data_IF_221221243542
#
_entry.id   IF_221221243542
#
_cell.length_a   1.000
_cell.length_b   1.000
_cell.length_c   1.000
_cell.angle_alpha   90.00
_cell.angle_beta   90.00
_cell.angle_gamma   90.00
#
_symmetry.space_group_name_H-M   'P 1'
#
loop_
_entity.id
_entity.type
_entity.pdbx_description
1 polymer ?
#
# COMPACT_ATOMS: atom_id res chain seq x y z
N UNK A 1 -5.52 22.31 -11.76
CA UNK A 1 -6.12 21.52 -10.19
C UNK A 1 -6.92 19.97 -11.09
N UNK A 2 -7.62 20.23 -11.87
CA UNK A 2 -8.66 19.27 -12.41
C UNK A 2 -7.45 18.09 -12.76
N UNK A 3 -6.64 18.36 -13.33
CA UNK A 3 -5.56 17.14 -13.92
C UNK A 3 -5.16 15.93 -12.28
N UNK A 4 -4.78 17.00 -12.17
CA UNK A 4 -4.51 16.11 -10.32
C UNK A 4 -5.28 15.54 -9.88
N UNK A 5 -6.74 15.76 -9.88
CA UNK A 5 -7.99 15.47 -9.25
C UNK A 5 -8.42 14.22 -9.75
N UNK A 6 -7.98 14.16 -11.23
CA UNK A 6 -8.38 12.93 -12.50
C UNK A 6 -7.42 12.35 -12.21
N UNK A 7 -6.22 12.44 -12.08
CA UNK A 7 -5.17 11.20 -12.13
C UNK A 7 -5.14 10.84 -10.50
N UNK A 8 -5.85 11.13 -9.57
CA UNK A 8 -6.14 10.81 -8.33
C UNK A 8 -7.02 9.74 -8.18
N UNK A 9 -8.16 9.83 -8.92
CA UNK A 9 -9.54 9.20 -9.44
C UNK A 9 -8.78 7.89 -10.08
N UNK A 10 -8.38 8.01 -11.03
CA UNK A 10 -7.50 7.46 -12.07
C UNK A 10 -6.44 6.34 -11.16
N UNK A 11 -5.65 6.60 -9.98
CA UNK A 11 -4.87 6.17 -9.05
C UNK A 11 -5.92 5.06 -8.24
N UNK A 12 -6.73 5.76 -7.55
CA UNK A 12 -8.26 5.29 -6.59
C UNK A 12 -8.71 4.00 -7.75
N UNK A 13 -9.39 4.34 -8.85
CA UNK A 13 -9.62 3.47 -9.48
C UNK A 13 -8.98 2.41 -10.30
N UNK A 14 -7.80 2.25 -10.49
CA UNK A 14 -6.82 1.02 -11.21
C UNK A 14 -6.12 0.48 -9.37
N UNK A 15 -6.00 0.74 -8.33
CA UNK A 15 -5.76 0.51 -7.00
C UNK A 15 -6.82 -0.50 -6.80
N UNK A 16 -8.37 0.04 -7.06
CA UNK A 16 -9.10 -0.84 -6.60
C UNK A 16 -9.47 -2.28 -7.32
N UNK A 17 -9.20 -2.03 -8.54
CA UNK A 17 -9.80 -3.11 -9.78
C UNK A 17 -8.27 -4.31 -9.75
N UNK A 18 -7.29 -3.58 -9.38
CA UNK A 18 -6.16 -4.88 -9.34
C UNK A 18 -5.95 -5.49 -7.88
N UNK A 19 -6.61 -6.62 -6.89
CA UNK A 19 -6.00 -7.16 -6.37
C UNK A 19 -4.47 -7.04 -6.37
N UNK A 20 -3.81 -6.02 -6.02
CA UNK A 20 -2.12 -5.77 -6.23
C UNK A 20 -1.40 -6.44 -5.01
N UNK A 21 -0.52 -7.04 -5.52
CA UNK A 21 0.72 -7.57 -4.80
C UNK A 21 1.00 -6.42 -4.30
N UNK A 22 1.74 -6.44 -3.40
CA UNK A 22 1.94 -4.74 -2.24
C UNK A 22 3.14 -3.91 -3.36
N UNK A 23 4.30 -4.87 -4.18
CA UNK A 23 5.03 -4.40 -4.71
C UNK A 23 4.59 -3.48 -6.40
N UNK A 24 3.29 -4.12 -6.88
CA UNK A 24 3.19 -3.86 -8.01
C UNK A 24 2.26 -2.30 -7.75
N UNK A 25 1.36 -2.29 -6.74
CA UNK A 25 0.90 -1.40 -6.19
C UNK A 25 1.65 -0.20 -5.61
N UNK A 26 2.62 -0.49 -5.36
CA UNK A 26 3.86 0.68 -4.70
C UNK A 26 4.41 1.44 -6.31
N UNK A 27 4.62 0.40 -7.39
CA UNK A 27 5.07 0.78 -8.65
C UNK A 27 4.38 1.62 -9.49
N UNK A 28 2.52 1.20 -9.22
CA UNK A 28 1.52 2.21 -9.74
C UNK A 28 1.43 3.71 -9.14
N UNK A 29 1.17 3.54 -7.60
CA UNK A 29 1.24 4.99 -6.39
C UNK A 29 2.68 5.60 -7.00
N UNK A 30 3.72 4.92 -7.61
CA UNK A 30 5.01 5.89 -7.56
C UNK A 30 4.78 6.29 -8.58
N UNK A 31 4.75 6.00 -9.94
CA UNK A 31 4.11 7.02 -11.14
C UNK A 31 3.31 7.83 -11.15
N UNK A 32 2.29 7.60 -10.43
CA UNK A 32 1.03 8.35 -10.23
C UNK A 32 1.74 9.47 -9.52
N UNK A 33 2.54 9.58 -7.93
CA UNK A 33 2.92 10.65 -7.77
C UNK A 33 4.14 11.31 -8.79
N UNK A 34 4.50 10.58 -8.87
CA UNK A 34 5.71 11.55 -10.25
C UNK A 34 5.04 12.43 -11.35
N UNK A 35 3.69 11.52 -11.96
CA UNK A 35 3.28 12.25 -12.89
C UNK A 35 1.98 13.46 -12.24
N UNK A 36 1.90 13.39 -11.04
CA UNK A 36 1.21 14.48 -10.00
C UNK A 36 2.11 15.81 -10.05
N UNK A 37 3.61 15.11 -10.05
CA UNK A 37 4.74 15.96 -9.76
C UNK A 37 4.97 16.64 -11.17
N UNK A 38 4.89 16.25 -12.03
CA UNK A 38 5.25 17.05 -13.54
C UNK A 38 4.20 18.10 -13.93
N UNK A 39 3.24 18.10 -13.12
CA UNK A 39 2.44 19.03 -13.44
C UNK A 39 2.67 20.86 -13.71
N UNK A 40 3.50 20.65 -12.03
CA UNK A 40 4.25 21.91 -11.91
C UNK A 40 5.12 22.11 -13.16
N UNK A 41 5.70 21.69 -14.13
CA UNK A 41 6.58 21.69 -14.82
C UNK A 41 5.83 21.41 -16.48
N UNK A 42 5.23 20.57 -16.57
CA UNK A 42 4.27 20.24 -17.69
C UNK A 42 2.62 20.68 -17.57
N UNK A 43 1.75 21.96 -17.52
CA UNK A 43 -0.03 21.67 -17.78
C UNK A 43 -0.34 20.56 -18.06
N UNK A 44 -1.16 20.27 -17.47
CA UNK A 44 -2.70 18.87 -18.41
C UNK A 44 -3.27 19.89 -18.88
N UNK A 45 -4.02 18.87 -19.45
CA UNK A 45 -5.41 19.59 -20.59
C UNK A 45 -5.88 20.28 -20.02
N UNK A 46 -6.34 20.34 -19.04
CA UNK A 46 -7.07 21.05 -17.87
C UNK A 46 -7.06 22.47 -17.87
N UNK A 47 -5.53 22.11 -17.35
CA UNK A 47 -5.01 23.57 -16.84
C UNK A 47 -4.48 24.16 -18.80
N UNK A 48 -4.21 23.51 -19.98
CA UNK A 48 -4.54 24.52 -20.81
C UNK A 48 -5.75 24.83 -21.31
N UNK A 49 -6.74 24.03 -21.31
CA UNK A 49 -7.83 24.38 -21.59
C UNK A 49 -8.45 25.95 -20.61
N UNK A 50 -8.04 25.92 -19.52
CA UNK A 50 -8.58 26.72 -19.05
C UNK A 50 -7.63 28.37 -18.84
N UNK A 51 -6.92 28.09 -19.73
CA UNK A 51 -5.87 29.16 -20.11
C UNK A 51 -6.27 29.79 -21.13
N UNK A 52 -6.48 29.23 -21.97
CA UNK A 52 -6.91 29.29 -23.39
C UNK A 52 -8.39 29.87 -23.00
N UNK A 53 -9.07 29.20 -22.43
CA UNK A 53 -10.52 29.91 -21.90
C UNK A 53 -10.66 31.66 -21.73
N UNK A 54 -9.75 31.40 -20.66
CA UNK A 54 -9.21 32.82 -20.11
C UNK A 54 -8.76 34.21 -21.18
N UNK A 55 -8.05 33.39 -22.57
CA UNK A 55 -7.53 34.06 -23.19
C UNK A 55 -8.82 34.79 -23.87
N UNK A 56 -9.71 33.94 -24.30
CA UNK A 56 -10.65 33.76 -25.46
C UNK A 56 -12.02 34.53 -24.38
N UNK A 57 -11.76 34.90 -23.21
CA UNK A 57 -13.31 34.77 -22.13
C UNK A 57 -14.45 34.19 -22.39
N UNK A 58 -14.49 32.81 -23.12
CA UNK A 58 -15.43 32.06 -22.74
C UNK A 58 -14.98 30.64 -22.55
N UNK A 59 -15.91 29.86 -21.68
CA UNK A 59 -15.33 28.49 -21.22
C UNK A 59 -16.74 27.82 -21.52
N UNK A 60 -16.68 26.51 -22.67
CA UNK A 60 -17.68 25.78 -23.20
C UNK A 60 -19.14 26.30 -24.04
N UNK A 61 -18.93 27.70 -24.31
CA UNK A 61 -20.09 28.31 -25.05
C UNK A 61 -20.44 29.68 -23.67
N UNK A 62 -19.84 29.38 -22.94
CA UNK A 62 -20.51 30.55 -21.40
C UNK A 62 -18.98 31.98 -21.86
N UNK A 63 -19.80 33.05 -21.38
CA UNK A 63 -19.12 34.01 -21.65
C UNK A 63 -18.23 34.22 -20.22
N UNK A 64 -17.15 34.42 -19.50
CA UNK A 64 -16.57 34.88 -18.47
C UNK A 64 -16.67 35.78 -17.77
N UNK A 65 -16.93 36.21 -17.26
CA UNK A 65 -16.84 36.93 -15.67
C UNK A 65 -15.80 37.36 -14.78
N UNK A 66 -15.01 38.39 -14.66
CA UNK A 66 -14.31 38.70 -13.67
C UNK A 66 -15.05 38.69 -12.11
N UNK A 67 -14.59 37.55 -11.12
CA UNK A 67 -15.45 37.17 -10.35
C UNK A 67 -14.18 37.88 -9.20
N UNK A 68 -14.75 37.94 -7.91
CA UNK A 68 -13.98 37.77 -6.64
C UNK A 68 -13.28 36.57 -5.93
N UNK A 69 -12.85 35.97 -6.45
CA UNK A 69 -11.98 34.47 -5.86
C UNK A 69 -11.17 34.42 -5.33
N UNK A 70 -10.65 33.94 -4.36
CA UNK A 70 -9.35 33.95 -3.47
C UNK A 70 -8.79 33.08 -5.08
N UNK A 71 -7.51 33.48 -4.93
CA UNK A 71 -6.45 32.99 -6.15
C UNK A 71 -5.53 31.94 -4.95
N UNK A 72 -5.73 30.62 -5.55
CA UNK A 72 -4.99 29.71 -4.71
C UNK A 72 -3.56 29.46 -5.88
N UNK A 73 -2.38 29.35 -5.07
CA UNK A 73 -1.06 28.86 -6.03
C UNK A 73 -1.21 27.44 -6.42
N UNK A 74 -1.57 27.12 -7.35
CA UNK A 74 -1.38 25.77 -8.36
C UNK A 74 -0.36 24.91 -7.50
N UNK A 75 1.18 25.34 -7.74
CA UNK A 75 2.02 24.94 -7.51
C UNK A 75 2.46 24.15 -6.24
N UNK A 76 1.78 25.15 -5.12
CA UNK A 76 1.33 25.21 -3.79
C UNK A 76 0.84 23.80 -3.50
N UNK A 77 -0.26 24.12 -4.18
CA UNK A 77 -1.13 23.12 -4.05
C UNK A 77 -0.77 21.45 -4.64
N UNK A 78 -0.27 21.25 -5.78
CA UNK A 78 0.48 20.10 -6.38
C UNK A 78 1.34 19.47 -5.50
N UNK A 79 2.43 20.57 -4.93
CA UNK A 79 3.67 20.19 -3.85
C UNK A 79 3.06 19.59 -2.31
N UNK A 80 1.70 20.42 -1.84
CA UNK A 80 1.29 19.96 -0.81
C UNK A 80 0.79 18.29 -1.31
N UNK A 81 -0.37 18.38 -1.80
CA UNK A 81 -0.69 17.21 -2.42
C UNK A 81 0.45 15.73 -2.98
N UNK A 82 1.63 16.14 -3.81
CA UNK A 82 2.73 15.05 -3.38
C UNK A 82 3.04 15.04 -2.54
N UNK A 83 3.57 15.72 -1.78
CA UNK A 83 3.74 15.25 -0.32
C UNK A 83 3.07 14.34 0.69
N UNK A 84 1.52 14.78 0.10
CA UNK A 84 1.00 13.95 1.31
C UNK A 84 0.95 12.45 0.97
N UNK A 85 0.90 12.32 -0.50
CA UNK A 85 1.09 11.06 -0.94
C UNK A 85 2.43 10.52 -0.11
N UNK A 86 3.18 11.15 -0.50
CA UNK A 86 4.64 10.54 -0.18
C UNK A 86 4.47 9.92 1.77
N UNK A 87 4.12 11.00 2.46
CA UNK A 87 4.19 10.48 3.55
C UNK A 87 2.79 9.34 4.42
N UNK A 88 1.78 9.46 3.68
CA UNK A 88 0.91 8.23 3.64
C UNK A 88 0.98 6.77 2.99
N UNK A 89 1.53 7.26 1.84
CA UNK A 89 1.85 6.03 1.14
C UNK A 89 2.79 5.35 1.38
N UNK A 90 3.78 5.90 1.34
CA UNK A 90 5.63 4.80 1.58
C UNK A 90 5.73 4.33 2.78
N UNK A 91 5.20 4.07 3.77
CA UNK A 91 5.46 4.00 5.37
C UNK A 91 4.21 2.71 6.02
N UNK A 92 4.87 2.18 6.62
CA UNK A 92 4.77 0.62 7.53
C UNK A 92 3.38 1.58 8.40
N UNK A 93 3.08 2.29 8.36
CA UNK A 93 1.81 3.09 9.87
C UNK A 93 1.10 3.58 9.23
N UNK A 94 -0.65 3.68 9.69
CA UNK A 94 -0.98 4.49 9.14
C UNK A 94 -1.37 5.86 9.94
N UNK A 95 -0.31 5.68 10.99
CA UNK A 95 -0.59 7.16 11.43
C UNK A 95 0.67 8.32 11.06
N UNK A 96 0.35 9.85 11.00
CA UNK A 96 1.88 10.79 11.12
C UNK A 96 2.48 10.87 12.27
N UNK A 97 3.68 10.32 12.60
CA UNK A 97 4.46 10.43 13.38
C UNK A 97 5.13 11.48 13.70
N UNK A 98 6.49 11.61 14.49
CA UNK A 98 7.15 12.84 14.73
C UNK A 98 8.01 12.83 13.75
N UNK A 99 8.77 13.61 13.22
CA UNK A 99 9.59 13.92 12.05
C UNK A 99 10.63 12.57 12.44
N UNK A 100 11.17 12.98 13.81
CA UNK A 100 12.76 11.67 14.03
C UNK A 100 12.24 10.14 13.79
N UNK A 101 11.25 9.81 13.92
CA UNK A 101 10.31 8.64 13.53
C UNK A 101 9.98 8.17 12.11
N UNK A 102 10.15 9.44 11.18
CA UNK A 102 9.20 8.86 9.78
C UNK A 102 10.77 8.65 8.71
N UNK A 103 12.08 9.35 9.37
CA UNK A 103 12.52 8.67 8.61
C UNK A 103 13.10 7.20 8.56
N UNK A 104 13.11 6.59 9.69
CA UNK A 104 13.06 5.22 10.14
C UNK A 104 11.86 4.44 9.65
N UNK A 105 10.73 5.01 9.45
CA UNK A 105 9.57 4.27 8.87
C UNK A 105 9.84 4.33 7.50
N UNK A 106 10.56 5.22 6.74
CA UNK A 106 10.71 5.16 5.14
C UNK A 106 11.89 4.11 4.73
N UNK A 107 12.61 4.17 5.73
CA UNK A 107 13.57 2.94 5.55
C UNK A 107 12.99 1.49 5.50
N UNK A 108 12.26 1.52 7.11
CA UNK A 108 11.90 -0.01 7.25
C UNK A 108 10.86 0.22 5.64
N UNK A 109 10.04 0.36 5.58
CA UNK A 109 9.16 0.57 3.96
C UNK A 109 9.63 -0.04 2.82
N UNK A 110 11.07 0.83 2.79
CA UNK A 110 12.04 0.23 1.60
C UNK A 110 12.36 -1.05 1.72
N UNK A 111 12.97 -1.27 2.90
CA UNK A 111 13.22 -2.89 3.33
C UNK A 111 12.30 -3.97 2.61
N UNK A 112 10.84 -3.45 3.37
CA UNK A 112 9.89 -4.17 3.05
C UNK A 112 9.63 -4.53 1.85
N UNK A 113 9.60 -3.50 1.09
CA UNK A 113 9.63 -4.01 -0.43
C UNK A 113 10.38 -4.15 -1.22
N UNK A 114 11.62 -4.24 -1.06
CA UNK A 114 12.45 -5.10 -1.47
C UNK A 114 12.52 -6.79 -0.97
N UNK A 115 12.05 -6.83 0.13
CA UNK A 115 11.91 -8.17 0.57
C UNK A 115 10.60 -8.90 -0.29
N UNK A 116 9.83 -8.11 -0.70
CA UNK A 116 8.26 -8.59 -1.01
C UNK A 116 8.47 -8.76 -2.63
N UNK A 117 9.81 -7.86 -3.36
CA UNK A 117 10.09 -8.34 -4.60
C UNK A 117 10.53 -9.44 -5.00
N UNK A 118 10.78 -10.74 -3.78
CA UNK A 118 11.52 -11.73 -4.10
C UNK A 118 10.02 -12.35 -4.20
N UNK A 119 8.79 -12.40 -4.04
CA UNK A 119 7.46 -12.41 -4.12
C UNK A 119 7.32 -12.59 -5.87
N UNK A 120 7.68 -11.20 -6.36
CA UNK A 120 7.17 -10.83 -7.81
C UNK A 120 7.55 -12.40 -8.46
N UNK A 121 7.20 -12.89 -9.42
CA UNK A 121 7.39 -14.05 -10.55
C UNK A 121 8.27 -13.29 -11.22
N UNK A 122 8.34 -12.25 -11.98
CA UNK A 122 9.12 -11.48 -12.99
C UNK A 122 10.10 -11.61 -12.77
N UNK A 123 10.85 -10.87 -11.21
CA UNK A 123 11.78 -10.92 -10.60
C UNK A 123 12.27 -12.33 -10.26
N UNK A 124 11.94 -13.65 -10.19
CA UNK A 124 12.86 -14.76 -10.52
C UNK A 124 13.60 -14.84 -11.10
N UNK A 125 14.55 -15.81 -10.50
CA UNK A 125 16.13 -16.31 -11.90
C UNK A 125 14.98 -17.59 -12.07
N UNK A 126 14.56 -17.71 -12.82
CA UNK A 126 14.31 -18.79 -13.78
C UNK A 126 14.95 -19.62 -14.07
N UNK A 127 16.25 -19.79 -13.83
CA UNK A 127 17.68 -20.58 -14.53
C UNK A 127 17.75 -21.10 -12.68
N UNK A 128 17.57 -20.69 -11.62
CA UNK A 128 17.71 -21.14 -10.31
C UNK A 128 16.91 -21.65 -9.54
N UNK A 129 16.56 -23.07 -9.21
CA UNK A 129 15.62 -24.12 -8.79
C UNK A 129 15.48 -23.57 -7.11
N UNK A 130 16.23 -22.98 -7.01
CA UNK A 130 16.47 -22.54 -5.06
C UNK A 130 16.24 -21.03 -5.59
N UNK A 131 15.59 -20.42 -6.08
CA UNK A 131 15.20 -18.85 -5.93
C UNK A 131 14.61 -18.03 -4.85
N UNK A 132 15.34 -17.64 -3.79
CA UNK A 132 14.07 -17.31 -2.92
C UNK A 132 14.44 -18.27 -1.23
N UNK A 133 15.41 -19.32 -1.80
CA UNK A 133 15.54 -20.19 -0.25
C UNK A 133 17.15 -19.60 -0.08
N UNK A 134 17.07 -18.51 0.70
CA UNK A 134 17.95 -18.61 1.47
C UNK A 134 18.10 -19.42 2.97
N UNK A 135 19.29 -20.41 3.15
CA UNK A 135 18.90 -21.46 3.60
C UNK A 135 18.79 -21.12 4.79
N UNK A 136 17.40 -21.38 5.51
CA UNK A 136 16.69 -21.03 6.29
C UNK A 136 17.87 -21.73 8.02
N UNK A 137 17.91 -20.87 8.63
CA UNK A 137 18.98 -21.18 10.04
C UNK A 137 18.29 -20.87 10.99
N UNK A 138 18.03 -21.89 11.63
CA UNK A 138 16.83 -22.42 12.56
C UNK A 138 17.09 -22.04 14.05
N UNK A 139 18.93 -21.79 13.95
CA UNK A 139 19.42 -21.48 15.09
C UNK A 139 19.50 -20.40 15.95
N UNK A 140 18.93 -19.13 15.09
CA UNK A 140 18.78 -17.85 16.02
C UNK A 140 17.35 -17.82 16.88
N UNK A 141 16.20 -18.41 15.41
CA UNK A 141 15.37 -18.40 16.38
C UNK A 141 14.49 -19.41 17.20
N UNK A 142 15.41 -20.61 17.55
CA UNK A 142 15.96 -21.47 18.42
C UNK A 142 16.49 -21.05 19.53
N UNK A 143 17.65 -20.36 19.55
CA UNK A 143 18.01 -19.38 20.81
C UNK A 143 17.29 -18.94 21.12
N UNK A 144 16.61 -18.00 20.46
CA UNK A 144 15.52 -17.06 20.95
C UNK A 144 14.62 -17.38 21.50
N UNK A 145 13.51 -18.38 21.08
CA UNK A 145 12.43 -19.43 21.46
C UNK A 145 13.24 -20.15 23.27
N UNK A 146 14.67 -21.10 23.05
CA UNK A 146 14.81 -21.01 24.71
C UNK A 146 14.69 -20.13 25.70
N UNK A 147 15.50 -19.34 24.96
CA UNK A 147 15.56 -17.47 26.12
C UNK A 147 14.56 -17.25 26.56
N UNK A 148 13.47 -17.39 25.65
CA UNK A 148 12.23 -16.95 26.55
C UNK A 148 11.32 -18.00 27.26
N UNK A 149 12.17 -19.08 27.49
CA UNK A 149 11.87 -19.91 28.49
C UNK A 149 10.75 -21.36 28.12
N UNK A 150 10.49 -20.75 26.32
CA UNK A 150 9.61 -22.13 26.37
C UNK A 150 10.45 -23.44 25.55
N UNK A 151 9.99 -24.47 26.20
CA UNK A 151 10.82 -25.92 25.98
C UNK A 151 10.40 -26.59 25.14
N UNK A 152 11.48 -27.50 24.06
CA UNK A 152 10.87 -28.29 23.05
C UNK A 152 9.39 -29.49 23.59
N UNK A 153 8.55 -29.23 22.43
CA UNK A 153 7.60 -29.88 22.75
C UNK A 153 7.68 -31.52 22.21
N UNK A 154 8.74 -31.91 23.00
CA UNK A 154 8.84 -33.56 23.18
C UNK A 154 6.93 -33.61 23.77
N UNK A 155 6.41 -34.85 22.89
CA UNK A 155 5.29 -35.33 23.08
C UNK A 155 4.81 -35.46 24.75
N UNK A 156 6.25 -36.03 25.77
CA UNK A 156 6.42 -36.06 26.84
C UNK A 156 6.16 -35.04 28.01
N UNK A 157 6.46 -33.77 27.39
CA UNK A 157 6.54 -32.51 28.08
C UNK A 157 5.85 -31.80 27.61
N UNK A 158 4.68 -32.02 26.72
CA UNK A 158 3.33 -31.48 26.99
C UNK A 158 2.23 -32.01 28.27
N UNK A 159 1.60 -31.27 28.85
CA UNK A 159 0.71 -31.65 29.77
C UNK A 159 -0.44 -32.19 28.77
N UNK A 160 -1.01 -33.97 28.76
CA UNK A 160 -1.68 -34.31 28.25
C UNK A 160 -3.06 -33.62 28.57
N UNK A 161 -3.78 -33.56 27.70
CA UNK A 161 -5.26 -33.26 27.96
C UNK A 161 -5.48 -34.28 28.81
N UNK A 162 -5.98 -34.86 29.96
CA UNK A 162 -7.09 -35.68 30.93
C UNK A 162 -8.41 -35.04 29.71
N UNK A 163 -8.74 -36.00 28.72
CA UNK A 163 -10.13 -35.88 28.49
C UNK A 163 -11.00 -36.23 29.75
N UNK A 164 -11.91 -35.36 30.32
CA UNK A 164 -12.77 -35.92 31.37
C UNK A 164 -14.05 -36.30 30.39
N UNK A 165 -14.26 -37.84 30.50
CA UNK A 165 -15.48 -38.73 30.17
C UNK A 165 -16.46 -37.98 30.49
N UNK A 166 -16.97 -36.71 29.46
CA UNK A 166 -18.07 -35.98 29.72
C UNK A 166 -18.72 -36.41 27.87
N UNK A 167 -19.52 -37.67 28.36
CA UNK A 167 -20.00 -37.92 26.81
C UNK A 167 -21.12 -36.57 26.75
N UNK A 168 -20.97 -36.85 25.22
CA UNK A 168 -22.45 -35.96 24.21
C UNK A 168 -22.55 -34.42 24.42
N UNK A 169 -21.50 -33.52 24.03
CA UNK A 169 -22.01 -32.73 23.20
C UNK A 169 -21.54 -32.13 22.02
N UNK A 170 -20.74 -33.28 21.34
CA UNK A 170 -20.14 -32.17 19.72
C UNK A 170 -20.21 -33.42 18.83
N UNK A 171 -21.86 -32.89 18.18
CA UNK A 171 -22.05 -33.17 16.82
C UNK A 171 -21.26 -32.27 16.11
N UNK A 172 -20.87 -32.66 15.18
CA UNK A 172 -20.13 -31.96 14.06
C UNK A 172 -20.95 -31.29 13.10
N UNK A 173 -20.91 -29.94 12.71
CA UNK A 173 -22.39 -28.72 12.03
C UNK A 173 -22.55 -29.91 10.86
N UNK A 174 -21.53 -30.22 10.02
CA UNK A 174 -22.06 -30.49 8.43
C UNK A 174 -22.91 -31.72 8.40
N UNK A 175 -23.25 -32.68 9.47
CA UNK A 175 -24.45 -33.83 9.81
C UNK A 175 -25.53 -33.05 9.84
N UNK A 176 -25.57 -31.82 10.33
CA UNK A 176 -27.05 -31.29 10.54
C UNK A 176 -27.86 -30.64 9.28
N UNK A 177 -26.82 -30.14 7.95
CA UNK A 177 -26.84 -30.22 6.36
C UNK A 177 -28.00 -31.45 5.76
N UNK A 178 -28.34 -32.26 5.97
CA UNK A 178 -28.47 -33.37 5.19
C UNK A 178 -29.77 -33.75 4.92
N UNK A 179 -30.79 -32.54 5.75
CA UNK A 179 -32.11 -32.92 5.59
C UNK A 179 -33.08 -31.72 5.23
N UNK A 180 -32.80 -32.07 3.64
CA UNK A 180 -34.36 -31.30 3.03
C UNK A 180 -35.15 -32.44 1.99
#
# INVERSE_FOLDING_TARGET
>A
MADVLTELKNLSENSSEQEDHTPKAHDIMTTYVKRIESFNRYPGQHAVDASQAEEVMELKGEELRVGRSPIIDSAQFIRAVADNMKERLFTTTANRAQASVAANRKEAYNSLINQMAVLNPDNWDHDNPRFGDNEWDPLPYVKTWLGKGRRAAHSTSCMARRYTEEESYFSPLWKMWKRV
#
